data_IF_932943880859
#
_entry.id   IF_932943880859
#
_cell.length_a   1.000
_cell.length_b   1.000
_cell.length_c   1.000
_cell.angle_alpha   90.00
_cell.angle_beta   90.00
_cell.angle_gamma   90.00
#
_symmetry.space_group_name_H-M   'P 1'
#
loop_
_entity.id
_entity.type
_entity.pdbx_description
1 polymer ?
#
# COMPACT_ATOMS: atom_id res chain seq x y z
N UNK A 1 -2.79 -33.67 18.47
CA UNK A 1 -1.14 -33.44 17.91
C UNK A 1 -0.96 -32.06 18.50
N UNK A 2 0.26 -31.84 18.55
CA UNK A 2 0.57 -30.67 19.39
C UNK A 2 0.87 -29.63 18.23
N UNK A 3 0.04 -28.38 18.22
CA UNK A 3 0.89 -27.81 17.09
C UNK A 3 1.11 -26.14 17.11
N UNK A 4 2.33 -25.40 16.84
CA UNK A 4 2.68 -24.01 17.23
C UNK A 4 2.75 -22.78 16.14
N UNK A 5 2.78 -22.11 17.07
CA UNK A 5 2.77 -20.99 15.77
C UNK A 5 4.26 -20.81 15.53
N UNK A 6 4.49 -20.46 14.30
CA UNK A 6 5.93 -19.92 14.18
C UNK A 6 6.65 -18.96 14.63
N UNK A 7 8.03 -19.05 15.68
CA UNK A 7 8.16 -17.83 16.44
C UNK A 7 8.59 -16.45 16.02
N UNK A 8 9.12 -16.68 15.00
CA UNK A 8 9.37 -15.27 14.06
C UNK A 8 7.95 -14.30 13.77
N UNK A 9 6.22 -15.21 13.73
CA UNK A 9 5.12 -14.31 14.06
C UNK A 9 4.64 -14.48 15.20
N UNK A 10 5.30 -15.01 16.61
CA UNK A 10 5.02 -14.45 17.79
C UNK A 10 5.61 -13.17 18.25
N UNK A 11 7.00 -13.02 17.80
CA UNK A 11 7.90 -12.42 18.08
C UNK A 11 7.50 -10.70 17.44
N UNK A 12 6.91 -10.96 15.80
CA UNK A 12 5.69 -9.59 15.43
C UNK A 12 4.51 -9.19 16.31
N UNK A 13 3.87 -10.23 16.65
CA UNK A 13 2.70 -10.18 17.39
C UNK A 13 3.46 -9.35 18.83
N UNK A 14 3.83 -10.34 19.03
CA UNK A 14 4.36 -9.34 21.03
C UNK A 14 5.03 -7.45 20.35
N UNK A 15 5.84 -7.69 19.08
CA UNK A 15 6.07 -6.03 19.07
C UNK A 15 5.09 -5.49 18.73
N UNK A 16 4.17 -5.51 18.06
CA UNK A 16 3.09 -4.95 17.74
C UNK A 16 2.49 -4.51 19.13
N UNK A 17 1.64 -5.66 19.76
CA UNK A 17 0.81 -5.74 21.13
C UNK A 17 1.71 -4.77 21.79
N UNK A 18 3.05 -4.66 21.74
CA UNK A 18 3.92 -3.59 23.03
C UNK A 18 3.91 -2.14 22.88
N UNK A 19 3.46 -2.11 21.23
CA UNK A 19 3.69 -0.72 20.40
C UNK A 19 2.10 -0.17 20.49
N UNK A 20 0.92 -1.04 20.26
CA UNK A 20 0.09 -0.62 20.02
C UNK A 20 -1.04 -1.23 21.19
N UNK A 21 -0.25 -1.03 22.56
CA UNK A 21 -1.38 -1.68 23.23
C UNK A 21 -2.98 -1.89 23.23
N UNK A 22 -3.77 -0.84 23.12
CA UNK A 22 -5.08 -0.60 23.08
C UNK A 22 -5.75 -1.13 21.74
N UNK A 23 -4.85 -1.00 20.65
CA UNK A 23 -5.35 -1.69 19.75
C UNK A 23 -6.65 -2.62 19.46
N UNK A 24 -7.69 -2.79 18.43
CA UNK A 24 -8.65 -3.53 18.64
C UNK A 24 -7.79 -4.97 17.91
N UNK A 25 -8.56 -5.97 18.45
CA UNK A 25 -7.78 -7.94 17.91
C UNK A 25 -8.86 -8.47 17.34
N UNK A 26 -10.19 -7.57 16.92
CA UNK A 26 -11.15 -8.63 16.86
C UNK A 26 -10.62 -9.76 15.76
N UNK A 27 -9.83 -9.29 14.38
CA UNK A 27 -9.56 -9.77 13.68
C UNK A 27 -8.10 -10.54 13.76
N UNK A 28 -7.58 -10.88 14.67
CA UNK A 28 -6.29 -11.37 15.06
C UNK A 28 -6.47 -13.04 14.52
N UNK A 29 -5.54 -13.85 14.17
CA UNK A 29 -5.98 -14.70 13.86
C UNK A 29 -4.47 -15.34 13.87
N UNK A 30 -4.05 -16.68 14.23
CA UNK A 30 -2.79 -17.45 13.76
C UNK A 30 -3.56 -18.92 13.59
N UNK A 31 -4.42 -19.14 13.88
CA UNK A 31 -4.82 -20.52 13.26
C UNK A 31 -6.21 -20.47 12.64
N UNK A 32 -6.50 -21.17 11.50
CA UNK A 32 -8.25 -21.37 11.11
C UNK A 32 -8.68 -22.62 12.14
N UNK A 33 -10.06 -22.56 11.74
CA UNK A 33 -11.07 -23.11 12.15
C UNK A 33 -10.79 -24.82 11.82
N UNK A 34 -11.32 -25.69 12.92
CA UNK A 34 -11.50 -26.95 12.67
C UNK A 34 -11.99 -27.25 10.57
N UNK A 35 -12.67 -26.59 10.05
CA UNK A 35 -13.05 -26.36 8.90
C UNK A 35 -12.24 -25.38 8.18
N UNK A 36 -11.32 -24.79 8.19
CA UNK A 36 -10.18 -24.06 7.21
C UNK A 36 -9.92 -24.90 6.22
N UNK A 37 -8.80 -24.39 5.01
CA UNK A 37 -8.30 -25.28 4.39
C UNK A 37 -7.27 -25.43 4.65
N UNK A 38 -6.77 -26.84 4.90
CA UNK A 38 -5.91 -27.25 5.12
C UNK A 38 -4.63 -27.18 4.50
N UNK A 39 -4.39 -26.36 3.25
CA UNK A 39 -3.39 -26.36 2.69
C UNK A 39 -3.05 -24.86 2.93
N UNK A 40 -3.65 -24.07 3.84
CA UNK A 40 -3.78 -23.04 4.01
C UNK A 40 -2.29 -22.42 5.02
N UNK A 41 -1.82 -21.74 5.08
CA UNK A 41 -0.34 -21.12 6.06
C UNK A 41 -1.43 -21.04 7.21
N UNK A 42 -2.63 -20.54 7.63
CA UNK A 42 -3.29 -21.14 8.99
C UNK A 42 -3.61 -22.25 9.49
N UNK A 43 -2.99 -23.51 8.61
CA UNK A 43 -2.93 -24.90 9.19
C UNK A 43 -1.98 -25.22 9.82
N UNK A 44 -1.91 -26.15 10.43
CA UNK A 44 -0.13 -26.62 10.88
C UNK A 44 0.31 -27.69 10.25
N UNK A 45 0.80 -27.06 9.11
CA UNK A 45 1.30 -27.88 7.59
C UNK A 45 2.90 -28.12 7.83
N UNK A 46 3.42 -27.29 8.68
CA UNK A 46 5.01 -27.33 8.44
C UNK A 46 5.46 -28.05 9.26
N UNK A 47 6.36 -29.15 9.19
CA UNK A 47 7.02 -29.65 10.23
C UNK A 47 6.23 -30.10 11.10
N UNK A 48 6.41 -30.09 12.61
CA UNK A 48 6.17 -30.80 13.36
C UNK A 48 4.23 -30.24 13.94
N UNK A 49 3.79 -29.71 12.89
CA UNK A 49 2.74 -29.18 13.39
C UNK A 49 2.70 -27.37 13.15
N UNK A 50 3.46 -26.87 12.49
CA UNK A 50 4.07 -25.48 12.67
C UNK A 50 2.49 -24.46 11.80
N UNK A 51 2.21 -23.61 12.41
CA UNK A 51 1.13 -22.56 11.57
C UNK A 51 2.60 -21.81 10.97
N UNK A 52 2.39 -20.91 9.70
CA UNK A 52 3.00 -20.32 9.21
C UNK A 52 2.75 -18.36 9.06
N UNK A 53 1.07 -18.08 9.11
CA UNK A 53 0.43 -17.67 9.09
C UNK A 53 -0.22 -16.65 10.71
N UNK A 54 0.04 -15.40 10.49
CA UNK A 54 -0.75 -14.52 11.61
C UNK A 54 -1.21 -13.18 10.74
N UNK A 55 -2.67 -13.21 10.99
CA UNK A 55 -3.71 -11.66 10.90
C UNK A 55 -3.51 -11.18 12.19
N UNK A 56 -3.61 -9.61 11.70
CA UNK A 56 -3.37 -8.57 12.80
C UNK A 56 -4.59 -7.43 12.56
N UNK A 57 -5.61 -6.87 13.02
CA UNK A 57 -6.48 -6.30 12.75
C UNK A 57 -6.25 -5.13 12.52
N UNK A 58 -6.69 -4.15 11.55
CA UNK A 58 -6.55 -3.21 10.94
C UNK A 58 -7.04 -2.13 12.19
N UNK A 59 -6.44 -0.74 12.87
CA UNK A 59 -6.94 -0.14 13.85
C UNK A 59 -5.95 1.47 13.65
N UNK A 60 -6.22 1.86 12.79
CA UNK A 60 -5.54 3.38 12.67
C UNK A 60 -6.21 4.29 13.92
N UNK A 61 -6.85 3.97 14.38
CA UNK A 61 -7.69 5.05 15.69
C UNK A 61 -6.71 4.39 16.53
N UNK A 62 -6.28 3.50 16.98
CA UNK A 62 -5.39 3.33 17.70
C UNK A 62 -4.01 3.26 17.90
N UNK A 63 -3.18 3.88 16.10
CA UNK A 63 -2.24 3.65 15.82
C UNK A 63 -1.44 2.81 14.82
N UNK A 64 -2.36 1.44 14.65
CA UNK A 64 -1.85 0.24 13.72
C UNK A 64 -2.88 0.52 12.16
N UNK A 65 -1.86 1.03 11.28
CA UNK A 65 -2.60 1.41 10.71
C UNK A 65 -1.44 0.17 9.17
N UNK A 66 -2.46 -0.48 8.34
CA UNK A 66 -1.73 -1.92 7.29
C UNK A 66 -1.15 -1.40 6.59
N UNK A 67 -1.73 0.04 5.77
CA UNK A 67 -1.08 0.64 4.79
C UNK A 67 0.61 0.77 5.12
N UNK A 68 0.57 1.42 6.64
CA UNK A 68 1.74 1.88 6.80
C UNK A 68 2.68 0.96 7.59
N UNK A 69 2.24 -0.26 7.71
CA UNK A 69 2.81 -1.28 7.98
C UNK A 69 3.36 -2.06 6.68
N UNK A 70 2.51 -2.55 5.73
CA UNK A 70 2.60 -3.32 4.58
C UNK A 70 3.47 -2.55 3.88
N UNK A 71 3.79 -1.48 3.90
CA UNK A 71 4.87 -0.21 2.95
C UNK A 71 6.45 -0.85 4.15
N UNK A 72 6.30 -0.85 5.23
CA UNK A 72 7.80 -1.29 6.04
C UNK A 72 7.45 -2.76 5.65
N UNK A 73 7.02 -3.56 6.08
CA UNK A 73 7.18 -5.49 5.16
C UNK A 73 8.23 -5.20 3.78
N UNK A 74 7.30 -4.79 3.03
CA UNK A 74 7.91 -4.53 1.97
C UNK A 74 9.45 -3.76 1.70
N UNK A 75 9.46 -2.55 2.32
CA UNK A 75 10.94 -1.86 2.23
C UNK A 75 11.81 -3.00 2.94
N UNK A 76 11.55 -3.19 4.10
CA UNK A 76 12.38 -4.36 4.81
C UNK A 76 12.84 -5.58 3.79
N UNK A 77 12.38 -6.05 3.37
CA UNK A 77 12.53 -7.21 2.26
C UNK A 77 12.88 -8.20 3.25
N UNK A 78 12.28 -8.33 4.66
CA UNK A 78 12.76 -9.56 5.36
C UNK A 78 12.86 -10.85 4.70
N UNK A 79 13.80 -11.37 5.20
CA UNK A 79 13.95 -12.76 4.32
C UNK A 79 12.73 -13.87 4.85
N UNK A 80 12.06 -13.71 6.23
CA UNK A 80 11.25 -14.53 6.50
C UNK A 80 9.65 -14.36 5.80
N UNK A 81 9.64 -13.05 5.37
CA UNK A 81 8.27 -13.02 4.26
C UNK A 81 8.24 -13.76 3.09
N UNK A 82 7.44 -15.02 3.09
CA UNK A 82 6.42 -15.85 2.16
C UNK A 82 5.95 -14.85 1.13
N UNK A 83 4.82 -14.37 2.20
CA UNK A 83 4.00 -13.37 1.07
C UNK A 83 2.71 -12.54 2.30
N UNK A 84 1.95 -11.56 1.85
CA UNK A 84 1.59 -10.50 2.32
C UNK A 84 0.07 -10.03 2.02
N UNK A 85 -0.68 -10.31 2.61
CA UNK A 85 -2.21 -10.10 1.56
C UNK A 85 -3.04 -8.82 2.69
N UNK A 86 -3.31 -7.95 2.00
CA UNK A 86 -3.72 -6.62 2.58
C UNK A 86 -4.35 -5.93 1.22
N UNK A 87 -5.62 -4.92 1.54
CA UNK A 87 -6.70 -4.41 1.16
C UNK A 87 -6.99 -4.76 -0.69
N UNK A 88 -7.29 -6.12 -0.92
CA UNK A 88 -7.38 -6.77 -2.15
C UNK A 88 -5.93 -6.82 -2.77
N UNK A 89 -4.91 -6.59 -2.27
CA UNK A 89 -3.16 -6.93 -2.91
C UNK A 89 -2.99 -7.91 -2.44
N UNK A 90 -2.21 -8.08 -3.12
CA UNK A 90 -0.89 -9.61 -2.11
C UNK A 90 0.44 -8.96 -2.74
N UNK A 91 1.43 -9.45 -1.58
CA UNK A 91 3.03 -9.07 -2.30
C UNK A 91 3.17 -10.29 -1.77
N UNK A 92 4.59 -11.29 -2.77
CA UNK A 92 5.19 -12.53 -2.63
C UNK A 92 6.79 -12.12 -2.76
N UNK A 93 7.41 -12.77 -2.17
CA UNK A 93 8.80 -12.69 -2.32
C UNK A 93 9.32 -13.69 -2.82
N UNK A 94 8.56 -14.68 -3.24
CA UNK A 94 9.12 -16.02 -4.52
C UNK A 94 9.56 -15.28 -5.97
N UNK A 95 10.46 -16.08 -6.42
CA UNK A 95 10.33 -14.89 -7.45
C UNK A 95 9.04 -15.43 -8.92
N UNK A 96 8.79 -17.06 -8.59
CA UNK A 96 7.74 -17.01 -9.60
C UNK A 96 6.02 -15.90 -9.19
N UNK A 97 6.22 -15.17 -8.52
CA UNK A 97 5.15 -14.85 -8.24
C UNK A 97 5.23 -12.92 -8.28
N UNK A 98 6.58 -12.12 -9.34
CA UNK A 98 6.63 -11.09 -9.27
C UNK A 98 7.01 -10.14 -7.50
N UNK A 99 8.16 -10.93 -7.39
CA UNK A 99 8.65 -10.62 -5.90
C UNK A 99 8.67 -9.00 -5.79
N UNK A 100 8.00 -8.86 -4.36
CA UNK A 100 8.01 -7.59 -3.77
C UNK A 100 7.46 -6.98 -4.34
N UNK A 101 6.24 -7.12 -5.56
CA UNK A 101 5.67 -6.48 -6.20
C UNK A 101 4.48 -6.25 -5.46
N UNK A 102 3.50 -5.43 -5.32
CA UNK A 102 1.88 -5.64 -5.03
C UNK A 102 1.38 -5.99 -6.65
N UNK A 103 0.44 -6.98 -6.01
CA UNK A 103 -0.72 -7.35 -7.37
C UNK A 103 -1.85 -7.63 -6.68
N UNK A 104 -2.69 -7.88 -7.78
CA UNK A 104 -4.20 -8.30 -7.53
C UNK A 104 -4.30 -8.98 -6.59
N UNK A 105 -5.24 -9.21 -5.39
CA UNK A 105 -5.41 -10.71 -4.95
C UNK A 105 -6.77 -10.66 -5.42
N UNK A 106 -7.19 -12.19 -5.68
CA UNK A 106 -9.03 -12.94 -6.09
C UNK A 106 -9.29 -13.60 -5.39
N UNK A 107 -8.65 -13.77 -3.78
CA UNK A 107 -9.27 -14.82 -2.88
C UNK A 107 -10.59 -13.77 -2.29
N UNK A 108 -11.16 -14.57 -1.97
CA UNK A 108 -12.32 -14.08 -0.99
C UNK A 108 -12.72 -13.07 -0.37
N UNK A 109 -11.84 -13.18 0.91
CA UNK A 109 -11.57 -12.41 1.94
C UNK A 109 -10.59 -11.49 1.25
N UNK A 110 -10.97 -9.98 1.32
CA UNK A 110 -10.19 -8.42 0.40
C UNK A 110 -9.33 -8.16 1.67
N UNK A 111 -9.27 -8.98 2.75
CA UNK A 111 -8.33 -8.14 3.86
C UNK A 111 -8.38 -6.90 4.00
N UNK A 112 -9.26 -6.30 3.97
CA UNK A 112 -9.62 -5.06 4.34
C UNK A 112 -9.71 -4.51 5.71
N UNK A 113 -10.35 -5.98 6.69
CA UNK A 113 -10.22 -5.60 8.21
C UNK A 113 -8.72 -5.61 8.95
N UNK A 114 -7.67 -6.43 8.40
CA UNK A 114 -6.58 -7.24 8.77
C UNK A 114 -5.52 -7.13 7.62
N UNK A 115 -4.21 -7.34 8.11
CA UNK A 115 -3.19 -8.23 7.15
C UNK A 115 -2.96 -9.26 7.56
N UNK A 116 -3.12 -9.99 6.39
CA UNK A 116 -2.46 -11.65 6.62
C UNK A 116 -0.86 -11.51 6.08
N UNK A 117 0.13 -11.97 7.02
CA UNK A 117 1.33 -12.03 6.67
C UNK A 117 1.97 -14.11 6.46
N UNK A 118 2.25 -14.55 5.60
CA UNK A 118 2.56 -15.56 5.83
C UNK A 118 4.46 -15.54 6.00
N UNK A 119 4.67 -16.68 6.40
CA UNK A 119 6.54 -16.60 6.41
C UNK A 119 6.98 -17.77 6.40
N UNK A 120 7.88 -17.73 5.49
CA UNK A 120 8.46 -19.15 4.68
C UNK A 120 9.00 -20.40 5.61
N UNK A 121 8.58 -21.41 5.07
CA UNK A 121 8.25 -22.96 5.22
C UNK A 121 9.76 -23.24 5.31
N UNK A 122 10.70 -22.96 6.19
CA UNK A 122 12.26 -22.96 6.03
C UNK A 122 12.45 -22.67 7.74
N UNK A 123 13.23 -22.83 8.58
CA UNK A 123 14.28 -22.47 9.29
C UNK A 123 13.89 -20.93 10.23
N UNK A 124 13.92 -20.21 8.87
CA UNK A 124 13.56 -18.75 9.42
C UNK A 124 12.21 -18.60 9.64
N UNK A 125 11.41 -19.34 9.64
CA UNK A 125 9.71 -19.21 10.37
C UNK A 125 10.03 -19.25 12.21
N UNK A 126 11.15 -19.31 12.27
CA UNK A 126 11.60 -19.32 13.89
C UNK A 126 12.77 -18.64 14.15
N UNK A 127 13.41 -17.93 13.09
CA UNK A 127 13.58 -17.06 13.36
C UNK A 127 13.35 -15.51 14.51
N UNK A 128 13.95 -15.74 15.84
CA UNK A 128 13.52 -14.46 17.14
C UNK A 128 13.97 -13.22 16.91
N UNK A 129 14.54 -13.38 16.28
CA UNK A 129 15.50 -11.54 15.88
C UNK A 129 14.43 -10.53 15.58
N UNK A 130 14.35 -9.50 16.09
CA UNK A 130 13.20 -8.01 16.23
C UNK A 130 12.90 -7.86 14.91
N UNK A 131 11.42 -7.72 14.44
CA UNK A 131 11.15 -7.40 13.21
C UNK A 131 11.71 -6.00 13.48
N UNK A 132 12.72 -5.43 12.22
CA UNK A 132 13.28 -4.21 12.26
C UNK A 132 12.06 -3.23 11.36
N UNK A 133 10.93 -2.60 12.02
CA UNK A 133 9.97 -2.04 11.55
C UNK A 133 9.83 -0.59 11.97
N UNK A 134 10.02 0.60 11.11
CA UNK A 134 10.14 1.76 12.35
C UNK A 134 8.81 2.06 12.91
N UNK A 135 7.97 1.44 12.39
CA UNK A 135 6.79 1.85 13.09
C UNK A 135 6.71 0.87 14.73
N UNK A 136 7.50 -0.17 14.47
CA UNK A 136 7.71 -0.93 15.77
C UNK A 136 8.84 -0.38 16.57
N UNK A 137 9.18 0.80 16.53
CA UNK A 137 10.40 1.40 17.07
C UNK A 137 11.66 0.45 16.22
N UNK A 138 12.38 -0.22 15.07
CA UNK A 138 13.11 -0.47 14.36
C UNK A 138 13.83 1.16 14.53
N UNK A 139 15.12 0.40 14.17
CA UNK A 139 16.41 1.58 13.27
C UNK A 139 15.71 1.65 12.12
N UNK A 140 15.47 2.71 11.91
CA UNK A 140 15.12 3.53 10.02
C UNK A 140 16.58 2.94 9.48
N UNK A 141 16.98 1.74 9.53
CA UNK A 141 18.33 1.80 8.09
C UNK A 141 17.91 2.76 7.24
N UNK A 142 18.22 3.55 6.83
CA UNK A 142 18.01 4.41 5.70
C UNK A 142 17.69 3.17 4.33
N UNK A 143 16.57 3.67 4.13
CA UNK A 143 15.87 2.79 3.26
C UNK A 143 16.82 2.56 2.20
N UNK A 144 17.38 1.36 1.63
CA UNK A 144 17.77 1.19 -0.30
C UNK A 144 17.21 2.47 -0.73
N UNK A 145 17.31 3.60 -0.85
CA UNK A 145 17.14 5.30 -1.20
C UNK A 145 15.32 4.60 -1.92
N UNK A 146 14.62 4.84 -0.86
CA UNK A 146 13.00 4.77 -1.80
C UNK A 146 13.79 6.03 -2.54
N UNK A 147 13.51 6.02 -3.85
CA UNK A 147 13.22 7.15 -4.51
C UNK A 147 11.50 7.24 -4.06
N UNK A 148 10.82 8.07 -3.15
CA UNK A 148 9.64 8.12 -2.62
C UNK A 148 8.82 7.98 -3.94
N UNK A 149 8.63 7.30 -4.64
CA UNK A 149 8.03 7.27 -6.42
C UNK A 149 6.81 7.40 -6.25
N UNK A 150 6.16 7.97 -5.39
CA UNK A 150 5.06 9.01 -6.17
C UNK A 150 6.01 9.47 -7.63
N UNK A 151 5.40 9.18 -8.57
CA UNK A 151 6.15 8.53 -9.78
C UNK A 151 7.25 10.19 -10.24
N UNK A 152 8.42 10.12 -11.21
CA UNK A 152 8.84 11.06 -11.76
C UNK A 152 7.39 11.62 -12.28
N UNK A 153 7.43 13.08 -12.46
CA UNK A 153 6.63 13.47 -13.67
C UNK A 153 6.51 12.49 -14.89
N UNK A 154 5.56 11.92 -15.60
CA UNK A 154 5.81 11.03 -16.76
C UNK A 154 5.97 11.63 -17.84
N UNK A 155 5.20 12.75 -18.20
CA UNK A 155 4.90 13.52 -19.31
C UNK A 155 6.01 14.50 -19.86
N UNK A 156 6.18 14.18 -21.40
CA UNK A 156 7.21 15.24 -21.81
C UNK A 156 6.76 16.43 -21.39
N UNK A 157 7.57 17.26 -21.35
CA UNK A 157 8.08 18.99 -20.80
C UNK A 157 6.84 20.01 -21.20
N UNK A 158 6.11 19.43 -22.21
CA UNK A 158 5.41 20.34 -22.84
C UNK A 158 3.54 20.33 -22.47
N UNK A 159 3.65 18.98 -21.93
CA UNK A 159 2.40 18.08 -21.44
C UNK A 159 2.15 18.39 -19.81
N UNK A 160 0.51 18.08 -19.92
CA UNK A 160 0.18 18.48 -18.43
C UNK A 160 -0.89 17.22 -17.95
N UNK A 161 -1.28 17.08 -16.75
CA UNK A 161 -2.21 16.09 -16.26
C UNK A 161 -3.84 17.34 -16.46
N UNK A 162 -4.78 17.46 -16.68
CA UNK A 162 -5.66 18.07 -16.85
C UNK A 162 -7.42 17.21 -17.91
N UNK A 163 -7.81 17.94 -17.74
CA UNK A 163 -9.52 17.32 -18.48
C UNK A 163 -8.96 17.01 -19.41
N UNK A 164 -9.60 15.51 -19.22
CA UNK A 164 -9.60 14.15 -20.44
C UNK A 164 -10.06 15.14 -21.68
N UNK A 165 -10.77 15.25 -21.88
CA UNK A 165 -11.46 16.29 -23.18
C UNK A 165 -10.90 17.46 -23.59
N UNK A 166 -9.43 17.86 -23.12
CA UNK A 166 -8.00 18.36 -23.57
C UNK A 166 -8.07 18.44 -24.80
N UNK A 167 -7.05 19.51 -25.07
CA UNK A 167 -5.74 19.30 -26.21
C UNK A 167 -5.07 17.98 -25.67
N UNK A 168 -4.20 17.43 -26.80
CA UNK A 168 -3.61 16.48 -26.49
C UNK A 168 -2.33 16.22 -25.78
N UNK A 169 -1.90 17.98 -24.95
CA UNK A 169 -1.36 17.83 -24.40
C UNK A 169 -1.85 17.42 -23.00
N UNK A 170 -3.05 17.67 -23.13
CA UNK A 170 -3.97 17.22 -21.64
C UNK A 170 -3.82 15.87 -21.24
N UNK A 171 -3.74 15.29 -20.37
CA UNK A 171 -3.30 14.11 -19.57
C UNK A 171 -4.07 13.87 -18.73
N UNK A 172 -5.67 13.23 -18.87
CA UNK A 172 -6.89 13.03 -18.31
C UNK A 172 -7.16 11.72 -17.89
N UNK A 173 -6.45 10.19 -17.81
CA UNK A 173 -6.42 9.64 -17.75
C UNK A 173 -7.15 8.87 -19.15
N UNK A 174 -6.83 9.05 -20.07
CA UNK A 174 -7.00 8.16 -21.31
C UNK A 174 -6.79 6.69 -21.49
N UNK A 175 -7.35 5.74 -21.84
CA UNK A 175 -6.63 4.68 -22.56
C UNK A 175 -5.50 4.52 -22.99
N UNK A 176 -4.28 3.98 -23.63
CA UNK A 176 -3.47 3.65 -24.52
C UNK A 176 -4.32 3.57 -25.41
N UNK A 177 -5.87 2.85 -25.99
CA UNK A 177 -6.50 2.78 -27.56
C UNK A 177 -7.00 4.19 -27.66
N UNK A 178 -6.94 5.49 -26.90
CA UNK A 178 -7.21 6.53 -26.91
C UNK A 178 -6.66 7.55 -27.33
N UNK A 179 -5.18 7.21 -27.77
CA UNK A 179 -4.09 7.82 -27.10
C UNK A 179 -3.77 8.74 -26.30
N UNK A 180 -3.73 7.70 -24.95
CA UNK A 180 -3.36 8.08 -24.06
C UNK A 180 -1.67 7.60 -23.70
N UNK A 181 -1.25 7.69 -22.02
CA UNK A 181 0.09 7.02 -22.17
C UNK A 181 -0.15 5.65 -21.38
N UNK A 182 0.93 4.50 -21.49
CA UNK A 182 0.74 3.76 -20.33
C UNK A 182 0.70 4.43 -19.12
N UNK A 183 -0.39 3.70 -18.36
CA UNK A 183 -0.68 3.78 -17.20
C UNK A 183 -1.09 5.26 -16.33
N UNK A 184 -1.54 6.03 -17.41
CA UNK A 184 -2.43 7.32 -17.25
C UNK A 184 -3.42 7.38 -16.16
N UNK A 185 -4.24 6.29 -15.99
CA UNK A 185 -5.42 6.63 -15.12
C UNK A 185 -5.01 6.35 -13.81
N UNK A 186 -3.58 5.52 -13.82
CA UNK A 186 -3.15 5.37 -12.17
C UNK A 186 -2.30 6.93 -11.89
N UNK A 187 -1.62 7.62 -13.12
CA UNK A 187 -1.10 9.09 -12.63
C UNK A 187 -2.20 10.33 -11.65
N UNK A 188 -3.53 10.17 -13.09
CA UNK A 188 -4.62 10.71 -12.31
C UNK A 188 -5.39 10.47 -10.82
N UNK A 189 -5.29 8.94 -10.95
CA UNK A 189 -5.77 8.42 -9.80
C UNK A 189 -4.59 8.70 -8.39
N UNK A 190 -3.53 8.90 -8.55
CA UNK A 190 -2.86 9.34 -7.43
C UNK A 190 -2.34 11.11 -7.18
N UNK A 191 -3.24 11.52 -8.51
CA UNK A 191 -3.65 13.52 -8.29
C UNK A 191 -4.78 13.41 -7.57
N UNK A 192 -5.54 12.98 -7.59
CA UNK A 192 -7.05 12.45 -6.57
C UNK A 192 -7.15 12.16 -5.28
N UNK A 193 -5.87 11.09 -5.19
CA UNK A 193 -6.04 10.80 -3.94
C UNK A 193 -5.54 11.63 -2.75
N UNK A 194 -4.31 12.25 -3.53
CA UNK A 194 -3.04 13.23 -2.78
C UNK A 194 -3.99 14.58 -2.27
N UNK A 195 -5.12 14.76 -3.86
CA UNK A 195 -5.97 16.33 -3.10
C UNK A 195 -7.24 15.99 -2.20
N UNK A 196 -7.13 14.13 -2.03
CA UNK A 196 -8.15 13.94 -0.45
C UNK A 196 -7.25 14.37 0.47
N UNK A 197 -6.56 13.54 0.57
CA UNK A 197 -5.46 13.33 2.12
C UNK A 197 -5.66 14.48 2.41
N UNK A 198 -4.88 15.88 1.12
CA UNK A 198 -4.61 17.27 1.67
C UNK A 198 -6.01 18.45 1.97
N UNK A 199 -7.32 17.27 1.62
CA UNK A 199 -8.80 18.09 2.15
C UNK A 199 -9.15 18.92 0.76
N UNK A 200 -8.85 18.86 0.00
CA UNK A 200 -9.11 19.39 -1.42
C UNK A 200 -10.14 18.99 -2.28
N UNK A 201 -10.17 17.69 -1.78
CA UNK A 201 -11.41 16.71 -2.59
C UNK A 201 -12.22 16.20 -2.13
N UNK A 202 -12.96 15.59 -2.04
CA UNK A 202 -13.96 14.47 -0.93
C UNK A 202 -14.03 13.27 -1.30
N UNK A 203 -13.26 12.62 -0.17
CA UNK A 203 -12.91 11.40 0.08
C UNK A 203 -14.09 10.36 -0.01
N UNK A 204 -14.75 10.23 -0.98
CA UNK A 204 -15.84 9.19 -0.99
C UNK A 204 -15.28 8.03 -2.13
N UNK A 205 -15.87 7.07 -1.96
CA UNK A 205 -15.80 5.79 -3.05
C UNK A 205 -15.73 6.22 -4.10
N UNK A 206 -15.00 5.92 -5.22
CA UNK A 206 -15.25 6.40 -6.77
C UNK A 206 -14.96 8.09 -7.26
N UNK A 207 -14.28 9.06 -5.96
CA UNK A 207 -14.32 9.77 -6.63
C UNK A 207 -12.94 9.39 -7.02
N UNK A 208 -12.14 8.93 -6.59
CA UNK A 208 -10.10 8.79 -7.28
C UNK A 208 -10.53 7.77 -7.98
N UNK A 209 -11.05 8.08 -9.31
CA UNK A 209 -11.34 6.79 -10.59
C UNK A 209 -10.38 6.85 -11.51
N UNK A 210 -9.54 7.34 -11.68
CA UNK A 210 -8.57 7.86 -12.36
C UNK A 210 -8.57 8.59 -13.39
N UNK A 211 -9.41 9.33 -14.07
CA UNK A 211 -10.59 10.16 -14.73
C UNK A 211 -10.25 11.54 -14.39
N UNK A 212 -9.53 12.48 -14.71
CA UNK A 212 -9.25 14.03 -14.59
C UNK A 212 -10.65 14.53 -15.44
N UNK A 213 -11.85 14.70 -14.59
CA UNK A 213 -13.02 15.38 -15.23
C UNK A 213 -12.93 17.04 -14.32
N UNK A 214 -13.87 17.60 -14.71
CA UNK A 214 -14.68 19.09 -14.09
C UNK A 214 -13.97 19.11 -12.39
N UNK A 215 -14.78 18.07 -11.93
CA UNK A 215 -14.35 17.64 -10.46
C UNK A 215 -12.87 18.30 -9.97
N UNK A 216 -12.13 17.27 -10.65
CA UNK A 216 -10.59 17.21 -10.44
C UNK A 216 -9.99 18.21 -10.77
N UNK A 217 -10.12 18.93 -12.08
CA UNK A 217 -9.32 19.94 -11.90
C UNK A 217 -9.69 21.52 -11.08
N UNK A 218 -11.15 21.37 -10.44
CA UNK A 218 -11.28 22.62 -9.70
C UNK A 218 -10.72 21.76 -8.51
N UNK A 219 -10.61 21.08 -7.81
CA UNK A 219 -9.89 20.70 -6.70
C UNK A 219 -8.38 20.67 -6.65
N UNK A 220 -7.61 20.49 -8.13
CA UNK A 220 -6.19 21.61 -8.49
C UNK A 220 -6.23 22.52 -8.35
N UNK A 221 -7.73 22.96 -9.05
CA UNK A 221 -7.29 24.79 -8.81
C UNK A 221 -7.09 25.50 -7.19
N UNK A 222 -8.16 24.66 -6.37
CA UNK A 222 -8.07 24.87 -5.06
C UNK A 222 -7.02 24.79 -4.48
N UNK A 223 -6.21 23.57 -4.59
CA UNK A 223 -4.90 23.55 -3.67
C UNK A 223 -3.80 24.53 -4.45
N UNK A 224 -4.28 24.35 -5.73
CA UNK A 224 -3.02 25.42 -6.46
C UNK A 224 -3.24 26.91 -5.68
N UNK A 225 -4.07 27.18 -5.55
CA UNK A 225 -4.39 29.15 -5.17
C UNK A 225 -4.14 29.06 -3.58
N UNK A 226 -3.99 27.60 -2.91
CA UNK A 226 -3.51 27.46 -1.04
C UNK A 226 -1.98 27.60 -1.03
N UNK A 227 -1.71 27.01 -2.08
CA UNK A 227 0.08 26.47 -2.10
C UNK A 227 0.97 27.34 -2.80
N UNK A 228 0.40 27.88 -3.93
CA UNK A 228 1.29 28.24 -5.45
C UNK A 228 0.38 29.85 -5.65
N UNK A 229 0.21 30.52 -5.25
CA UNK A 229 -0.64 31.47 -5.21
C UNK A 229 0.40 32.36 -6.41
N UNK A 230 1.42 32.84 -6.15
CA UNK A 230 2.34 33.51 -7.06
C UNK A 230 2.94 32.54 -7.80
N UNK A 231 3.04 31.67 -8.62
CA UNK A 231 3.81 30.17 -8.90
C UNK A 231 3.13 29.64 -10.69
N UNK A 232 1.37 29.86 -10.28
CA UNK A 232 0.98 29.79 -11.86
C UNK A 232 -0.07 30.40 -12.00
N UNK A 233 -0.18 30.34 -13.40
CA UNK A 233 -1.51 31.27 -14.07
C UNK A 233 -2.11 30.10 -14.72
N UNK A 234 -1.92 28.86 -14.94
CA UNK A 234 -2.69 27.61 -15.30
C UNK A 234 -3.26 27.13 -14.19
N UNK A 235 -4.57 27.43 -14.10
CA UNK A 235 -5.72 27.10 -12.60
C UNK A 235 -5.96 25.67 -13.25
N UNK A 236 -5.92 24.23 -12.32
CA UNK A 236 -6.61 23.37 -12.37
C UNK A 236 -5.34 22.10 -13.52
N UNK A 237 -4.34 22.82 -14.18
CA UNK A 237 -3.67 21.94 -14.58
C UNK A 237 -2.09 21.56 -13.81
N UNK A 238 -1.91 20.25 -13.82
CA UNK A 238 -0.80 19.92 -12.67
C UNK A 238 0.59 19.34 -14.07
N UNK A 239 1.31 20.51 -14.09
CA UNK A 239 2.41 20.41 -14.51
C UNK A 239 4.03 19.89 -13.46
N UNK A 240 4.98 19.68 -14.08
CA UNK A 240 5.83 19.20 -13.79
C UNK A 240 6.41 19.61 -12.15
N UNK A 241 6.57 21.01 -12.03
CA UNK A 241 6.31 21.72 -10.83
C UNK A 241 5.69 21.40 -9.85
N UNK A 242 4.28 21.32 -10.41
CA UNK A 242 3.55 21.38 -9.65
C UNK A 242 3.04 19.92 -8.99
N UNK A 243 4.11 18.99 -9.78
CA UNK A 243 3.77 17.66 -9.66
C UNK A 243 4.86 17.42 -8.23
N UNK A 244 6.20 17.78 -8.30
CA UNK A 244 6.95 18.22 -7.59
C UNK A 244 6.62 18.66 -6.16
N UNK A 245 5.43 19.70 -6.06
CA UNK A 245 4.81 19.79 -4.58
C UNK A 245 3.98 19.10 -3.85
N UNK A 246 2.91 18.76 -5.01
CA UNK A 246 1.52 17.83 -4.78
C UNK A 246 1.63 16.60 -4.22
N UNK A 247 2.67 15.94 -5.32
CA UNK A 247 2.71 13.93 -5.54
C UNK A 247 4.28 14.04 -4.66
N UNK A 248 5.43 14.80 -5.02
CA UNK A 248 6.69 14.98 -4.24
C UNK A 248 6.96 15.91 -2.99
N UNK A 249 6.11 15.90 -2.39
CA UNK A 249 6.62 17.06 -1.36
C UNK A 249 7.39 16.85 -0.61
#
# INVERSE_FOLDING_TARGET
MAWRVANSLLTLRNQINAKFPNRNKASDGTIGDANHDVTSDHSPWYGPGIVTALDVTHDPRAGFDIDKFTDELQTSRDNRIKYVIANGLIMDSRAQFSPWQWVRYSGSNPHTSHVHISVVASSLCDDTRPWNLPMLGGASTPPPTRPPTKPRFPLPQNHYFGLISGPNESHGGAPVSMGGIPDEQYYVRLIQEELQRRGFAPNTPGWADGIFEQPTKDAVAAWQRAHRPHSTSRWGEVWWDDWADLIRP
#
